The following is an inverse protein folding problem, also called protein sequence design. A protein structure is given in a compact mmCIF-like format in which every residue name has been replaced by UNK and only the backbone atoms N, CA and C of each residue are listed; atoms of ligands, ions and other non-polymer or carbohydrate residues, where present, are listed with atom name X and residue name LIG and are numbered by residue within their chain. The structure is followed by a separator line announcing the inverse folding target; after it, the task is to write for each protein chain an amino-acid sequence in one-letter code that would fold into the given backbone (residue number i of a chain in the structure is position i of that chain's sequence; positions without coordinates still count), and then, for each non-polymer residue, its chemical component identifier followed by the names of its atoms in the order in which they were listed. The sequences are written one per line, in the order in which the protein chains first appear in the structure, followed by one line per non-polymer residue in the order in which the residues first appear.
data_IF_684902130660
#
_entry.id   IF_684902130660
#
_cell.length_a   1.000
_cell.length_b   1.000
_cell.length_c   1.000
_cell.angle_alpha   90.00
_cell.angle_beta   90.00
_cell.angle_gamma   90.00
#
_symmetry.space_group_name_H-M   'P 1'
#
loop_
_entity.id
_entity.type
_entity.pdbx_description
1 polymer ?
#
# COMPACT_ATOMS: atom_id res chain seq x y z
N UNK A 1 -6.56 -18.83 -12.46
CA UNK A 1 -7.31 -18.46 -10.71
C UNK A 1 -6.57 -17.12 -10.77
N UNK A 2 -7.76 -16.15 -10.85
CA UNK A 2 -7.66 -14.89 -10.26
C UNK A 2 -6.88 -14.50 -8.91
N UNK A 3 -5.51 -14.03 -8.83
CA UNK A 3 -5.26 -13.68 -7.66
C UNK A 3 -5.85 -12.58 -7.10
N UNK A 4 -6.38 -12.39 -5.74
CA UNK A 4 -7.30 -12.12 -5.09
C UNK A 4 -6.15 -11.35 -3.67
N UNK A 5 -6.00 -10.05 -3.94
CA UNK A 5 -4.97 -9.34 -2.78
C UNK A 5 -6.10 -8.47 -1.68
N UNK A 6 -6.07 -7.72 -0.86
CA UNK A 6 -6.35 -6.95 0.06
C UNK A 6 -4.90 -5.94 1.05
N UNK A 7 -5.62 -5.12 0.94
CA UNK A 7 -4.48 -3.85 1.47
C UNK A 7 -5.12 -2.52 2.43
N UNK A 8 -4.26 -1.61 3.04
CA UNK A 8 -4.89 -0.77 3.86
C UNK A 8 -4.31 0.44 3.23
N UNK A 9 -4.49 1.35 3.02
CA UNK A 9 -4.20 3.25 3.16
C UNK A 9 -4.28 3.79 4.22
N UNK A 10 -2.81 3.36 5.29
CA UNK A 10 -2.91 4.27 6.61
C UNK A 10 -3.12 5.91 5.66
N UNK A 11 -3.92 7.05 5.85
CA UNK A 11 -4.01 8.49 6.18
C UNK A 11 -3.72 9.35 7.38
N UNK A 12 -3.46 10.58 7.27
CA UNK A 12 -3.75 11.42 8.26
C UNK A 12 -3.97 12.91 7.91
N UNK A 13 -4.65 13.44 8.30
CA UNK A 13 -4.80 15.21 8.34
C UNK A 13 -3.93 16.28 8.82
N UNK A 14 -3.24 16.40 8.17
CA UNK A 14 -2.22 17.17 8.99
C UNK A 14 -2.20 19.04 8.63
N UNK A 15 -2.70 19.67 9.45
CA UNK A 15 -3.27 21.22 8.51
C UNK A 15 -3.87 21.24 7.70
N UNK A 16 -5.08 20.82 7.91
CA UNK A 16 -5.36 20.78 6.41
C UNK A 16 -4.80 20.03 4.86
N UNK A 17 -4.53 19.22 5.53
CA UNK A 17 -3.58 18.40 4.20
C UNK A 17 -3.86 16.99 4.28
N UNK A 18 -4.01 16.31 3.48
CA UNK A 18 -4.68 15.02 3.04
C UNK A 18 -3.39 14.53 3.37
N UNK A 19 -2.77 13.48 3.94
CA UNK A 19 -1.51 12.62 3.90
C UNK A 19 -1.47 11.22 3.76
N UNK A 20 -1.16 10.43 3.04
CA UNK A 20 -1.15 9.44 2.46
C UNK A 20 -0.11 8.41 2.55
N UNK A 21 0.09 7.52 3.08
CA UNK A 21 0.90 5.92 4.02
C UNK A 21 1.34 5.42 2.23
N UNK A 22 2.13 5.07 1.98
CA UNK A 22 3.11 4.45 1.20
C UNK A 22 4.11 3.46 1.45
N UNK A 23 3.87 2.23 0.29
CA UNK A 23 5.80 1.56 0.59
C UNK A 23 6.21 1.46 -0.63
N UNK A 24 7.45 1.17 -0.65
CA UNK A 24 7.95 1.62 -1.81
C UNK A 24 9.01 -0.35 -1.30
N UNK A 25 8.43 -0.68 -3.18
CA UNK A 25 8.77 -2.54 -2.79
C UNK A 25 10.64 -2.35 -3.24
N UNK A 26 10.76 -3.13 -1.82
CA UNK A 26 12.07 -3.67 -1.81
C UNK A 26 12.73 -4.49 -2.88
N UNK A 27 14.39 -4.38 -2.87
CA UNK A 27 15.67 -4.85 -3.62
C UNK A 27 16.04 -4.17 -5.12
N UNK A 28 16.87 -4.78 -5.71
CA UNK A 28 17.82 -4.04 -6.24
C UNK A 28 16.91 -3.50 -7.86
N UNK A 29 16.15 -4.43 -8.42
CA UNK A 29 15.01 -3.86 -9.21
C UNK A 29 14.38 -2.34 -9.23
N UNK A 30 14.41 -1.66 -7.84
CA UNK A 30 13.41 -0.98 -7.56
C UNK A 30 14.43 0.03 -7.09
N UNK A 31 15.25 -0.18 -6.40
CA UNK A 31 16.26 0.82 -5.89
C UNK A 31 16.41 2.34 -6.21
N UNK A 32 16.13 2.22 -7.42
CA UNK A 32 16.31 3.58 -8.25
C UNK A 32 15.02 4.23 -9.35
N UNK A 33 13.80 3.39 -8.36
CA UNK A 33 12.69 3.78 -9.01
C UNK A 33 11.94 4.18 -7.94
N UNK A 34 11.17 5.58 -8.29
CA UNK A 34 10.05 6.70 -7.34
C UNK A 34 9.01 7.06 -8.13
N UNK A 35 9.17 7.29 -9.10
CA UNK A 35 7.67 7.84 -9.62
C UNK A 35 6.85 6.41 -10.12
N UNK A 36 5.67 6.33 -9.71
CA UNK A 36 5.30 4.93 -10.37
C UNK A 36 5.58 4.02 -9.48
N UNK A 37 6.18 3.48 -8.74
CA UNK A 37 6.80 2.82 -8.31
C UNK A 37 6.35 1.93 -6.84
N UNK A 38 5.52 3.63 -5.77
CA UNK A 38 4.99 3.24 -4.60
C UNK A 38 3.86 2.15 -4.52
N UNK A 39 3.25 1.76 -3.89
CA UNK A 39 1.60 1.04 -3.55
C UNK A 39 1.51 0.94 -2.21
N UNK A 40 0.39 0.97 -2.04
CA UNK A 40 -0.60 1.06 -0.56
C UNK A 40 0.17 -0.60 -0.48
N UNK A 41 0.63 -0.62 0.75
CA UNK A 41 0.76 -2.02 1.74
C UNK A 41 -0.53 -3.50 1.22
N UNK A 42 0.13 -4.20 1.16
CA UNK A 42 -1.17 -5.49 0.63
C UNK A 42 -0.56 -7.05 0.37
N UNK A 43 -1.13 -7.90 0.09
CA UNK A 43 -0.51 -9.04 -0.06
C UNK A 43 -2.22 -10.19 -0.81
N UNK A 44 -1.42 -11.07 -0.83
CA UNK A 44 -2.70 -12.18 -1.30
C UNK A 44 -3.45 -12.83 -0.30
N UNK A 45 -4.71 -12.91 -0.66
CA UNK A 45 -5.80 -13.44 0.80
C UNK A 45 -5.48 -14.96 0.67
N UNK A 46 -5.55 -15.67 1.70
CA UNK A 46 -5.79 -17.00 1.66
C UNK A 46 -6.98 -17.26 1.66
N UNK A 47 -7.65 -18.78 1.05
CA UNK A 47 -8.74 -19.22 1.21
C UNK A 47 -9.37 -18.64 2.08
N UNK A 48 -10.83 -18.21 2.00
CA UNK A 48 -11.64 -17.82 2.96
C UNK A 48 -11.39 -16.99 4.00
N UNK A 49 -10.40 -16.27 3.70
CA UNK A 49 -10.17 -15.19 4.54
C UNK A 49 -10.76 -14.10 4.37
N UNK A 50 -11.32 -13.11 5.66
CA UNK A 50 -12.08 -11.93 5.16
C UNK A 50 -11.28 -10.98 4.30
N UNK A 51 -11.11 -10.42 3.68
CA UNK A 51 -10.86 -9.37 2.86
C UNK A 51 -9.87 -8.41 3.91
N UNK A 52 -10.77 -7.77 4.82
CA UNK A 52 -10.45 -6.20 5.96
C UNK A 52 -9.12 -7.33 6.84
N UNK A 53 -9.27 -8.94 7.07
CA UNK A 53 -8.45 -9.42 8.04
C UNK A 53 -6.83 -10.01 7.51
N UNK A 54 -6.97 -10.25 6.22
CA UNK A 54 -5.98 -9.98 5.08
C UNK A 54 -5.49 -8.76 5.00
N UNK A 55 -6.23 -7.65 4.48
CA UNK A 55 -5.37 -6.03 4.55
C UNK A 55 -4.74 -5.49 6.06
N UNK A 56 -5.30 -6.34 6.84
CA UNK A 56 -5.02 -5.51 8.69
C UNK A 56 -3.42 -6.73 8.59
N UNK A 57 -3.45 -7.99 8.16
CA UNK A 57 -2.10 -9.34 8.25
C UNK A 57 -1.39 -8.43 7.47
N UNK A 58 -1.50 -8.27 5.74
CA UNK A 58 -0.39 -7.55 5.09
C UNK A 58 0.19 -6.52 5.69
N UNK A 59 -0.63 -5.23 6.00
CA UNK A 59 0.17 -4.20 6.54
C UNK A 59 0.87 -4.22 7.67
N UNK A 60 0.71 -4.98 8.69
CA UNK A 60 1.73 -5.54 9.53
C UNK A 60 2.58 -6.04 8.98
N UNK A 61 3.02 -7.19 8.20
CA UNK A 61 3.84 -7.93 7.66
C UNK A 61 4.78 -7.12 7.22
N UNK A 62 4.52 -6.26 6.07
CA UNK A 62 5.61 -5.42 5.40
C UNK A 62 5.73 -4.45 6.24
N UNK A 63 4.82 -3.73 7.47
CA UNK A 63 5.06 -2.50 7.65
C UNK A 63 5.96 -2.41 9.29
N UNK A 64 5.13 -3.58 9.89
CA UNK A 64 5.89 -3.49 11.06
C UNK A 64 4.57 -2.47 12.31
N UNK A 65 3.56 -2.15 11.65
CA UNK A 65 2.82 -1.09 11.93
C UNK A 65 1.47 -1.93 12.47
N UNK A 66 0.93 -1.75 13.30
CA UNK A 66 -0.24 -2.16 14.12
C UNK A 66 -1.84 -1.76 13.25
N UNK A 67 -2.32 -2.20 13.09
CA UNK A 67 -3.78 -1.07 12.83
C UNK A 67 -4.67 -1.23 13.27
N UNK A 68 -5.67 -0.99 13.29
CA UNK A 68 -6.90 -0.51 13.80
C UNK A 68 -7.23 -1.76 14.57
N UNK A 69 -7.63 -2.12 15.70
CA UNK A 69 -8.27 -3.45 16.37
C UNK A 69 -9.81 -3.08 15.78
N UNK A 70 -10.35 -1.90 16.16
CA UNK A 70 -12.14 -2.17 15.54
C UNK A 70 -12.03 -2.14 14.13
N UNK A 71 -12.88 -2.86 13.37
CA UNK A 71 -13.87 -3.05 12.14
C UNK A 71 -14.15 -1.26 11.44
N UNK A 72 -14.63 -0.86 12.66
CA UNK A 72 -16.08 0.23 12.73
C UNK A 72 -15.27 1.47 11.78
N UNK A 73 -13.61 1.54 11.84
CA UNK A 73 -12.97 3.27 11.60
C UNK A 73 -12.33 2.67 10.12
N UNK A 74 -12.87 1.66 9.31
CA UNK A 74 -12.11 1.16 8.10
C UNK A 74 -13.09 1.78 7.14
N UNK A 75 -12.17 3.12 6.26
CA UNK A 75 -13.72 3.24 5.41
C UNK A 75 -13.00 2.07 4.15
N UNK A 76 -14.33 1.48 3.46
CA UNK A 76 -14.15 0.47 1.98
C UNK A 76 -13.84 1.55 1.00
N UNK A 77 -12.78 0.93 -0.06
CA UNK A 77 -12.11 1.70 -0.94
C UNK A 77 -12.53 1.13 -2.00
N UNK A 78 -13.18 0.14 -2.04
CA UNK A 78 -13.63 -1.01 -2.88
C UNK A 78 -12.47 -1.93 -3.27
N UNK A 79 -13.05 -2.21 -4.66
CA UNK A 79 -11.06 -3.02 -5.35
C UNK A 79 -11.31 -2.52 -6.88
N UNK A 80 -9.81 -2.07 -7.06
CA UNK A 80 -9.48 -2.36 -8.62
C UNK A 80 -8.80 -3.51 -8.91
N UNK A 81 -8.64 -3.27 -10.15
CA UNK A 81 -7.93 -4.58 -11.27
C UNK A 81 -6.50 -4.07 -11.37
N UNK A 82 -5.76 -4.69 -11.29
CA UNK A 82 -4.21 -4.20 -11.84
C UNK A 82 -3.71 -5.11 -13.34
N UNK A 83 -2.79 -5.40 -13.55
CA UNK A 83 -2.15 -5.42 -15.39
C UNK A 83 -2.08 -6.93 -15.46
N UNK A 84 -1.45 -7.59 -13.94
CA UNK A 84 -1.05 -9.08 -14.04
C UNK A 84 -2.16 -9.28 -14.11
N UNK A 85 -3.97 -9.37 -14.00
CA UNK A 85 -4.84 -9.77 -13.77
C UNK A 85 -5.38 -9.67 -12.00
N UNK A 86 -4.99 -9.21 -11.42
CA UNK A 86 -4.43 -9.50 -9.81
C UNK A 86 -5.81 -8.24 -9.14
N UNK A 87 -6.58 -8.78 -8.83
CA UNK A 87 -7.57 -7.90 -7.92
C UNK A 87 -7.32 -7.59 -6.50
N UNK A 88 -7.32 -6.53 -6.29
CA UNK A 88 -6.77 -5.37 -4.49
C UNK A 88 -7.93 -5.18 -4.38
N UNK A 89 -8.30 -5.16 -3.33
CA UNK A 89 -9.73 -5.11 -2.60
C UNK A 89 -8.55 -4.03 -1.81
N UNK A 90 -8.97 -2.51 -0.71
CA UNK A 90 -8.87 -1.92 -0.26
C UNK A 90 -9.65 -1.00 0.81
N UNK A 91 -9.25 -1.02 1.88
CA UNK A 91 -9.73 -0.03 3.00
C UNK A 91 -8.94 0.95 3.49
N UNK A 92 -9.40 1.99 3.89
CA UNK A 92 -8.07 3.13 4.87
C UNK A 92 -8.86 3.19 5.86
N UNK A 93 -7.28 3.62 6.78
CA UNK A 93 -8.13 4.04 7.77
C UNK A 93 -7.19 5.19 8.69
N UNK A 94 -7.27 6.11 9.60
CA UNK A 94 -6.66 7.11 9.85
C UNK A 94 -5.69 6.65 10.89
N UNK A 95 -4.21 7.06 10.70
CA UNK A 95 -3.11 7.03 12.05
C UNK A 95 -1.82 7.83 11.50
N UNK A 96 -1.19 8.26 12.13
CA UNK A 96 0.22 8.73 12.38
C UNK A 96 1.32 7.75 12.66
N UNK A 97 1.63 7.25 11.78
CA UNK A 97 2.86 6.66 12.39
C UNK A 97 4.29 7.29 12.47
N UNK A 98 5.00 7.72 13.10
CA UNK A 98 6.55 8.33 13.34
C UNK A 98 7.56 7.31 13.46
N UNK A 99 8.36 7.01 12.40
CA UNK A 99 9.46 5.94 12.44
C UNK A 99 9.58 5.23 11.00
N UNK A 100 10.45 4.35 11.24
CA UNK A 100 10.81 3.48 9.80
C UNK A 100 9.94 1.73 10.19
N UNK A 101 9.39 1.65 8.74
CA UNK A 101 9.27 0.27 8.40
C UNK A 101 9.93 -0.39 9.09
N UNK A 102 8.98 -1.95 9.72
CA UNK A 102 9.88 -3.34 10.17
C UNK A 102 9.54 -4.04 8.83
N UNK A 103 9.77 -4.28 8.15
CA UNK A 103 8.82 -5.56 7.22
C UNK A 103 9.45 -7.25 7.77
N UNK A 104 8.91 -7.58 7.71
CA UNK A 104 8.76 -8.95 8.35
C UNK A 104 8.06 -9.94 7.49
N UNK A 105 7.98 -9.77 6.06
CA UNK A 105 8.10 -10.56 4.75
C UNK A 105 8.81 -10.30 3.82
N UNK A 106 9.03 -11.53 3.30
CA UNK A 106 10.29 -11.30 2.28
C UNK A 106 10.05 -12.60 1.24
N UNK A 107 10.91 -12.06 0.15
CA UNK A 107 10.38 -12.84 -1.31
C UNK A 107 11.78 -13.09 -2.16
N UNK A 108 12.17 -14.04 -2.79
CA UNK A 108 12.99 -14.60 -3.26
C UNK A 108 12.98 -13.71 -4.83
N UNK A 109 13.88 -13.30 -5.12
CA UNK A 109 14.24 -13.20 -6.75
C UNK A 109 15.17 -13.50 -7.01
N UNK A 110 15.70 -13.77 -8.83
CA UNK A 110 16.37 -14.19 -8.97
C UNK A 110 17.61 -12.95 -9.14
N UNK A 111 18.75 -12.86 -8.89
CA UNK A 111 19.83 -11.92 -9.00
C UNK A 111 21.14 -12.04 -9.12
N UNK A 112 21.82 -11.88 -10.43
CA UNK A 112 21.26 -10.83 -11.08
C UNK A 112 20.64 -11.95 -12.02
N UNK A 113 19.45 -10.60 -12.98
CA UNK A 113 18.72 -11.44 -14.37
C UNK A 113 19.31 -12.93 -15.43
N UNK A 114 18.83 -13.86 -15.06
CA UNK A 114 19.11 -15.02 -15.69
C UNK A 114 20.30 -15.67 -15.47
N UNK A 115 20.86 -15.43 -14.26
CA UNK A 115 21.36 -16.02 -13.46
C UNK A 115 21.55 -17.74 -12.69
N UNK A 116 19.92 -17.94 -12.73
CA UNK A 116 19.50 -18.75 -12.17
C UNK A 116 19.76 -18.93 -10.30
N UNK A 117 20.62 -17.86 -9.56
CA UNK A 117 20.93 -17.15 -8.33
C UNK A 117 19.73 -16.56 -7.70
N UNK A 118 19.47 -17.16 -6.64
CA UNK A 118 18.11 -16.34 -5.96
C UNK A 118 18.72 -15.52 -4.49
N UNK A 119 18.51 -14.24 -4.01
CA UNK A 119 18.33 -13.97 -2.96
C UNK A 119 17.09 -13.31 -2.10
N UNK A 120 16.74 -13.28 -1.21
CA UNK A 120 16.33 -13.16 -0.11
C UNK A 120 16.17 -11.61 0.11
N UNK A 121 15.41 -10.93 -0.56
CA UNK A 121 15.01 -9.72 0.06
C UNK A 121 13.72 -9.32 0.80
N UNK A 122 13.79 -7.81 1.71
CA UNK A 122 12.20 -7.74 1.92
C UNK A 122 10.71 -7.39 0.74
N UNK A 123 10.31 -7.61 0.75
CA UNK A 123 9.23 -7.18 0.27
C UNK A 123 8.80 -5.58 0.02
N UNK A 124 8.90 -4.75 0.92
CA UNK A 124 9.32 -3.03 1.16
C UNK A 124 10.28 -2.82 1.84
N UNK A 125 11.01 -1.91 1.10
CA UNK A 125 12.06 -1.00 1.87
C UNK A 125 11.94 0.13 2.53
N UNK A 126 10.75 0.84 2.03
CA UNK A 126 10.36 1.95 3.02
C UNK A 126 8.90 2.20 3.01
N UNK A 127 8.76 2.82 4.20
CA UNK A 127 7.24 3.82 3.87
C UNK A 127 6.85 5.23 4.73
N UNK A 128 6.64 6.07 3.82
CA UNK A 128 6.54 7.48 4.06
C UNK A 128 5.14 7.74 3.56
N UNK A 129 4.83 9.06 4.12
CA UNK A 129 3.57 9.95 4.50
C UNK A 129 3.87 10.70 2.83
N UNK A 130 3.10 10.81 1.90
CA UNK A 130 3.12 11.55 0.97
C UNK A 130 2.00 12.50 1.17
N UNK A 131 2.08 14.29 0.78
CA UNK A 131 0.51 14.53 0.22
C UNK A 131 -0.23 14.45 -0.77
N UNK A 132 -1.32 14.46 -1.01
CA UNK A 132 -1.79 13.99 -1.93
C UNK A 132 -1.38 14.06 -3.75
N UNK A 133 -0.79 15.44 -3.96
CA UNK A 133 -0.06 15.42 -5.30
C UNK A 133 1.31 14.61 -5.01
N UNK A 134 2.20 15.06 -3.85
CA UNK A 134 3.20 13.26 -4.65
C UNK A 134 3.06 12.24 -4.17
N UNK A 135 1.86 12.12 -4.06
CA UNK A 135 0.83 10.27 -3.51
C UNK A 135 0.80 10.27 -5.46
N UNK A 136 0.29 10.80 -5.86
CA UNK A 136 -0.18 10.92 -7.37
C UNK A 136 0.95 10.55 -8.33
N UNK A 137 2.03 11.58 -8.10
CA UNK A 137 3.13 11.28 -8.96
C UNK A 137 3.93 9.60 -8.44
N UNK A 138 3.99 9.35 -7.39
CA UNK A 138 4.70 8.40 -6.61
C UNK A 138 4.02 6.84 -6.68
N UNK A 139 2.52 6.68 -6.81
CA UNK A 139 1.87 5.39 -6.68
C UNK A 139 1.87 4.68 -8.15
N UNK A 140 2.14 3.60 -7.55
CA UNK A 140 1.71 2.89 -9.46
C UNK A 140 -0.20 2.90 -9.52
N UNK A 141 0.14 3.84 -10.87
CA UNK A 141 -0.88 4.04 -11.89
C UNK A 141 -2.50 3.39 -11.73
N UNK A 142 -2.07 1.62 -11.63
CA UNK A 142 -3.02 1.14 -11.65
C UNK A 142 -4.38 1.32 -9.87
N UNK A 143 -2.86 2.08 -9.17
CA UNK A 143 -3.81 2.22 -7.66
C UNK A 143 -4.25 3.19 -7.36
N UNK A 144 -4.11 4.36 -8.04
CA UNK A 144 -4.12 5.95 -7.96
C UNK A 144 -5.68 6.33 -7.67
N UNK A 145 -6.38 5.31 -8.56
CA UNK A 145 -8.17 5.47 -7.83
C UNK A 145 -8.56 5.15 -6.21
N UNK A 146 -7.97 4.51 -5.40
CA UNK A 146 -7.87 4.51 -4.75
C UNK A 146 -7.42 5.65 -3.36
N UNK A 147 -6.68 6.72 -3.93
CA UNK A 147 -6.42 7.96 -2.90
C UNK A 147 -7.90 8.68 -3.31
N UNK A 148 -8.10 8.80 -4.89
CA UNK A 148 -9.85 9.95 -5.09
C UNK A 148 -10.50 9.10 -4.23
N UNK A 149 -10.83 7.61 -4.81
CA UNK A 149 -11.79 7.18 -3.27
C UNK A 149 -11.92 7.87 -2.12
N UNK A 150 -10.64 7.69 -1.38
CA UNK A 150 -9.93 8.17 -0.11
C UNK A 150 -10.30 9.56 0.22
N UNK A 151 -10.00 10.39 -0.85
CA UNK A 151 -10.08 12.14 -1.00
C UNK A 151 -11.60 12.11 -1.13
N UNK A 152 -12.25 11.51 -2.21
CA UNK A 152 -13.79 12.24 -2.60
C UNK A 152 -14.73 11.56 -0.74
N UNK A 153 -14.25 10.19 -0.41
CA UNK A 153 -14.79 10.03 0.90
C UNK A 153 -14.68 10.92 2.05
N UNK A 154 -13.64 11.65 1.94
CA UNK A 154 -13.42 12.50 3.18
C UNK A 154 -13.97 14.08 2.81
N UNK A 155 -14.20 14.01 1.63
CA UNK A 155 -14.43 15.38 0.88
C UNK A 155 -13.75 16.40 1.16
N UNK A 156 -12.45 15.70 0.42
CA UNK A 156 -11.38 16.83 0.57
C UNK A 156 -10.98 17.41 -0.72
N UNK A 157 -11.87 19.03 -0.48
CA UNK A 157 -11.51 19.71 -1.70
C UNK A 157 -10.28 20.27 -1.74
N UNK A 158 -9.16 20.19 -2.71
CA UNK A 158 -8.11 21.18 -3.20
C UNK A 158 -8.68 22.53 -3.15
N UNK A 159 -9.58 22.66 -3.72
CA UNK A 159 -10.30 23.80 -3.89
C UNK A 159 -10.70 25.12 -3.08
N UNK A 160 -9.92 25.69 -2.68
CA UNK A 160 -9.41 26.77 -1.40
C UNK A 160 -8.39 27.49 -1.60
N UNK A 161 -7.92 27.89 -2.62
CA UNK A 161 -7.57 29.09 -2.73
C UNK A 161 -7.74 30.47 -3.22
#
# INVERSE_FOLDING_TARGET
MQKISAGLLMYKIDNKTLKVFLVHPGGPFWKNKDKGAWSIPKGECENSEKLLDCAKREFYEETGIKPLESNENYIDLGSIKQKNRKTVHAFAFEGDFKGEINCSSFINIEFPPKSKNYIKIPEVDKGEFFNFKDAEEKINPSQFELLERLKNFLKFDNNKK
#
